data_IF_159943927022
#
_entry.id   IF_159943927022
#
_cell.length_a   1.000
_cell.length_b   1.000
_cell.length_c   1.000
_cell.angle_alpha   90.00
_cell.angle_beta   90.00
_cell.angle_gamma   90.00
#
_symmetry.space_group_name_H-M   'P 1'
#
loop_
_entity.id
_entity.type
_entity.pdbx_description
1 polymer ?
#
# COMPACT_ATOMS: atom_id res chain seq x y z
N UNK A 1 -4.39 -0.67 -8.88
CA UNK A 1 -3.83 -1.64 -10.01
C UNK A 1 -3.81 -3.22 -9.32
N UNK A 2 -4.90 -3.36 -10.15
CA UNK A 2 -4.56 -5.27 -10.57
C UNK A 2 -4.20 -5.62 -11.71
N UNK A 3 -2.66 -6.19 -11.33
CA UNK A 3 -1.86 -6.92 -12.03
C UNK A 3 -2.58 -7.59 -12.80
N UNK A 4 -3.03 -8.84 -12.51
CA UNK A 4 -3.90 -9.83 -12.88
C UNK A 4 -5.02 -9.84 -14.14
N UNK A 5 -5.26 -8.42 -13.98
CA UNK A 5 -6.10 -8.01 -15.02
C UNK A 5 -5.66 -7.62 -15.95
N UNK A 6 -4.29 -7.45 -15.84
CA UNK A 6 -3.80 -6.99 -17.45
C UNK A 6 -3.58 -7.63 -18.16
N UNK A 7 -4.19 -7.02 -19.35
CA UNK A 7 -3.79 -7.85 -21.06
C UNK A 7 -2.55 -7.15 -21.82
N UNK A 8 -2.16 -7.61 -22.48
CA UNK A 8 -0.97 -6.99 -23.45
C UNK A 8 -1.59 -7.41 -24.74
N UNK A 9 -2.05 -6.37 -25.68
CA UNK A 9 -3.10 -6.08 -26.50
C UNK A 9 -1.37 -6.17 -28.04
N UNK A 10 -0.50 -6.03 -27.61
CA UNK A 10 0.97 -6.30 -28.01
C UNK A 10 1.09 -4.96 -28.91
N UNK A 11 2.21 -4.61 -29.24
CA UNK A 11 2.43 -3.24 -29.57
C UNK A 11 2.80 -1.88 -29.07
N UNK A 12 2.67 -2.26 -27.51
CA UNK A 12 2.81 -1.39 -26.77
C UNK A 12 1.56 -1.30 -25.98
N UNK A 13 0.63 -1.65 -26.47
CA UNK A 13 -0.37 -1.44 -26.09
C UNK A 13 -1.50 -2.19 -24.92
N UNK A 14 -2.06 -2.11 -24.12
CA UNK A 14 -2.52 -2.80 -22.43
C UNK A 14 -3.60 -1.85 -22.24
N UNK A 15 -4.79 -3.11 -22.02
CA UNK A 15 -6.07 -3.12 -21.05
C UNK A 15 -5.28 -3.47 -19.60
N UNK A 16 -6.16 -2.78 -18.60
CA UNK A 16 -6.30 -3.35 -17.15
C UNK A 16 -7.83 -2.73 -16.93
N UNK A 17 -8.55 -3.48 -15.41
CA UNK A 17 -9.59 -2.92 -15.14
C UNK A 17 -9.23 -1.85 -14.33
N UNK A 18 -10.43 -1.17 -14.65
CA UNK A 18 -10.25 0.63 -13.96
C UNK A 18 -9.85 0.89 -12.22
N UNK A 19 -8.92 1.52 -11.94
CA UNK A 19 -8.74 2.16 -10.63
C UNK A 19 -8.76 3.23 -10.20
N UNK A 20 -8.98 3.25 -8.57
CA UNK A 20 -9.24 5.14 -8.39
C UNK A 20 -8.05 5.97 -8.62
N UNK A 21 -8.16 7.16 -8.92
CA UNK A 21 -6.89 7.88 -8.82
C UNK A 21 -6.70 8.07 -7.62
N UNK A 22 -7.05 7.39 -6.48
CA UNK A 22 -6.37 7.81 -5.24
C UNK A 22 -5.66 7.04 -4.90
N UNK A 23 -4.25 8.08 -5.19
CA UNK A 23 -2.82 7.29 -5.00
C UNK A 23 -1.96 7.37 -3.70
N UNK A 24 -2.88 7.43 -2.87
CA UNK A 24 -2.69 8.12 -1.16
C UNK A 24 -3.84 7.05 -0.56
N UNK A 25 -4.14 6.62 -0.82
CA UNK A 25 -5.78 5.37 -0.61
C UNK A 25 -6.31 6.09 0.40
N UNK A 26 -5.95 7.07 0.96
CA UNK A 26 -6.64 7.85 2.62
C UNK A 26 -7.02 6.47 3.38
N UNK A 27 -6.33 5.61 3.87
CA UNK A 27 -6.93 4.16 4.02
C UNK A 27 -8.37 2.92 3.11
N UNK A 28 -8.31 3.52 2.41
CA UNK A 28 -8.92 2.66 1.03
C UNK A 28 -8.61 1.87 0.41
N UNK A 29 -7.02 1.71 0.57
CA UNK A 29 -6.36 0.72 -0.38
C UNK A 29 -5.33 0.18 0.53
N UNK A 30 -5.18 -1.04 0.75
CA UNK A 30 -4.02 -2.26 1.86
C UNK A 30 -2.90 -2.05 0.60
N UNK A 31 -1.83 -2.07 1.62
CA UNK A 31 -0.54 -2.33 1.02
C UNK A 31 -0.52 -3.52 -0.25
N UNK A 32 0.47 -3.39 -1.40
CA UNK A 32 0.80 -3.48 -1.76
C UNK A 32 2.14 -4.80 -1.57
N UNK A 33 2.31 -6.25 -2.10
CA UNK A 33 3.13 -7.14 -1.47
C UNK A 33 4.34 -5.74 -1.47
N UNK A 34 4.90 -5.38 -2.75
CA UNK A 34 6.35 -4.61 -2.90
C UNK A 34 6.12 -3.75 -1.60
N UNK A 35 5.12 -2.77 -1.57
CA UNK A 35 5.13 -1.59 -0.59
C UNK A 35 5.72 -2.56 1.23
N UNK A 36 4.85 -4.07 0.98
CA UNK A 36 5.09 -4.73 2.44
C UNK A 36 6.07 -5.14 2.58
N UNK A 37 6.97 -5.50 1.35
CA UNK A 37 8.61 -6.01 1.29
C UNK A 37 9.52 -4.68 1.85
N UNK A 38 9.14 -3.50 1.65
CA UNK A 38 9.80 -2.65 1.53
C UNK A 38 9.65 -2.33 3.01
N UNK A 39 8.69 -2.67 3.93
CA UNK A 39 8.27 -2.55 5.50
C UNK A 39 8.62 -3.34 5.86
N UNK A 40 9.55 -4.57 5.38
CA UNK A 40 9.78 -5.53 5.98
C UNK A 40 8.42 -6.85 6.34
N UNK A 41 7.65 -6.84 6.24
CA UNK A 41 6.26 -7.41 6.68
C UNK A 41 6.57 -8.67 5.27
N UNK A 42 7.24 -8.63 4.46
CA UNK A 42 7.04 -9.46 3.33
C UNK A 42 8.82 -10.28 2.90
N UNK A 43 8.80 -11.47 2.52
CA UNK A 43 9.96 -12.01 2.39
C UNK A 43 9.92 -11.80 1.03
N UNK A 44 11.42 -12.00 0.52
CA UNK A 44 11.80 -11.18 -1.04
C UNK A 44 11.23 -12.69 -1.49
N UNK A 45 11.60 -13.90 -1.24
CA UNK A 45 10.85 -15.18 -2.02
C UNK A 45 8.84 -15.03 -2.14
N UNK A 46 8.66 -14.49 -1.12
CA UNK A 46 7.00 -14.08 -1.17
C UNK A 46 6.78 -12.91 -2.22
N UNK A 47 7.61 -12.03 -2.93
CA UNK A 47 7.16 -11.18 -3.67
C UNK A 47 6.53 -11.56 -4.82
N UNK A 48 5.52 -11.40 -5.06
CA UNK A 48 5.10 -11.36 -6.76
C UNK A 48 6.03 -10.12 -7.72
N UNK A 49 6.08 -11.13 -8.72
CA UNK A 49 6.78 -10.01 -9.99
C UNK A 49 5.52 -9.21 -10.46
N UNK A 50 6.18 -7.83 -10.51
CA UNK A 50 5.22 -6.46 -10.69
C UNK A 50 5.87 -5.93 -12.09
N UNK A 51 4.47 -5.52 -12.76
CA UNK A 51 4.66 -4.66 -13.94
C UNK A 51 4.79 -2.99 -13.40
N UNK A 52 5.92 -2.57 -13.99
CA UNK A 52 6.36 -0.97 -14.16
C UNK A 52 5.96 -0.17 -15.78
N UNK A 53 5.62 0.54 -16.12
CA UNK A 53 5.07 1.19 -17.17
C UNK A 53 5.44 2.52 -17.14
N UNK A 54 6.59 2.60 -18.25
CA UNK A 54 7.07 4.29 -18.11
C UNK A 54 7.07 4.26 -19.74
N UNK A 55 6.92 6.02 -19.74
CA UNK A 55 6.66 6.96 -20.99
C UNK A 55 4.86 6.56 -21.18
N UNK A 56 3.90 6.68 -20.54
CA UNK A 56 2.58 6.58 -21.42
C UNK A 56 2.77 7.76 -22.07
N UNK A 57 2.03 7.12 -23.20
CA UNK A 57 1.89 7.72 -24.55
C UNK A 57 0.57 8.22 -25.04
N UNK A 58 -0.40 7.60 -24.65
CA UNK A 58 -1.79 7.53 -24.42
C UNK A 58 -2.52 6.61 -23.32
N UNK A 59 -3.78 7.27 -22.99
CA UNK A 59 -4.84 6.78 -22.00
C UNK A 59 -6.02 6.86 -22.53
N UNK A 60 -6.90 5.89 -22.19
CA UNK A 60 -8.33 6.18 -22.36
C UNK A 60 -9.26 5.31 -20.81
N UNK A 61 -10.15 5.72 -20.95
CA UNK A 61 -10.37 5.67 -19.45
C UNK A 61 -11.86 5.45 -19.86
N UNK A 62 -11.76 4.12 -19.95
CA UNK A 62 -13.64 3.50 -19.70
C UNK A 62 -14.26 3.47 -18.53
N UNK A 63 -15.42 2.61 -18.44
CA UNK A 63 -16.53 2.75 -17.24
C UNK A 63 -15.80 1.56 -16.83
N UNK A 64 -15.06 0.68 -17.24
CA UNK A 64 -14.62 -0.59 -16.19
C UNK A 64 -13.38 -0.86 -16.55
N UNK A 65 -12.70 -0.34 -17.51
CA UNK A 65 -11.11 -0.42 -18.02
C UNK A 65 -10.05 0.83 -18.26
N UNK A 66 -8.82 0.85 -18.05
CA UNK A 66 -7.88 1.88 -19.02
C UNK A 66 -7.37 0.86 -19.77
N UNK A 67 -7.20 2.07 -20.77
CA UNK A 67 -6.22 1.30 -22.37
C UNK A 67 -5.55 2.15 -22.03
N UNK A 68 -4.26 1.71 -22.54
CA UNK A 68 -2.54 2.41 -22.35
C UNK A 68 -2.16 1.62 -23.25
N UNK A 69 -1.03 3.17 -23.32
CA UNK A 69 0.16 2.90 -24.82
C UNK A 69 1.46 3.18 -23.64
N UNK A 70 2.48 1.96 -23.93
CA UNK A 70 3.48 2.77 -22.96
C UNK A 70 4.99 2.11 -23.86
N UNK A 71 5.99 3.40 -24.01
CA UNK A 71 6.81 2.86 -24.86
C UNK A 71 7.77 1.59 -24.10
N UNK A 72 8.21 1.66 -22.80
CA UNK A 72 8.49 1.14 -21.84
C UNK A 72 7.69 0.32 -21.12
N UNK A 73 7.60 -1.25 -20.84
CA UNK A 73 7.49 -2.23 -19.72
C UNK A 73 8.20 -3.35 -19.03
N UNK A 74 8.73 -2.68 -17.90
CA UNK A 74 9.78 -3.31 -16.74
C UNK A 74 9.00 -4.19 -16.12
N UNK A 75 9.11 -5.67 -16.08
CA UNK A 75 8.77 -6.49 -15.32
C UNK A 75 9.95 -6.62 -13.95
N UNK A 76 9.41 -6.46 -12.97
CA UNK A 76 10.56 -6.52 -11.60
C UNK A 76 9.97 -7.69 -11.29
N UNK A 77 11.38 -8.70 -10.73
CA UNK A 77 11.12 -10.03 -10.24
C UNK A 77 12.30 -9.77 -9.01
N UNK A 78 12.21 -10.65 -8.05
CA UNK A 78 12.97 -10.79 -6.75
C UNK A 78 14.61 -10.29 -6.92
N UNK A 79 15.04 -10.97 -7.96
CA UNK A 79 16.21 -11.47 -8.34
C UNK A 79 16.56 -9.54 -8.81
N UNK A 80 16.02 -9.31 -9.84
CA UNK A 80 15.93 -7.29 -10.98
C UNK A 80 15.81 -6.74 -9.44
N UNK A 81 15.30 -6.74 -8.39
CA UNK A 81 15.37 -5.87 -7.24
C UNK A 81 16.17 -6.38 -6.37
N UNK A 82 16.70 -6.87 -6.23
CA UNK A 82 18.47 -7.54 -5.27
C UNK A 82 19.24 -6.94 -5.67
N UNK A 83 19.70 -6.96 -7.26
CA UNK A 83 20.34 -6.69 -8.21
C UNK A 83 20.29 -4.67 -8.56
N UNK A 84 19.11 -4.35 -8.51
CA UNK A 84 19.12 -2.81 -8.14
C UNK A 84 19.56 -2.40 -6.84
N UNK A 85 18.47 -2.70 -5.91
CA UNK A 85 18.14 -1.92 -4.39
C UNK A 85 19.78 -2.86 -3.57
N UNK A 86 19.90 -3.91 -3.92
CA UNK A 86 20.94 -4.61 -2.51
C UNK A 86 19.36 -5.50 -1.73
N UNK A 87 20.28 -6.27 -0.60
CA UNK A 87 19.06 -7.17 -0.24
C UNK A 87 18.82 -5.80 0.89
N UNK A 88 17.27 -6.05 1.23
CA UNK A 88 17.03 -5.27 2.23
C UNK A 88 17.94 -5.37 3.21
N UNK A 89 17.77 -4.14 4.03
CA UNK A 89 18.47 -4.55 5.70
C UNK A 89 17.50 -3.49 6.55
N UNK A 90 16.90 -3.79 7.72
CA UNK A 90 16.89 -5.06 8.39
C UNK A 90 16.46 -5.95 7.69
N UNK A 91 16.66 -7.43 7.79
CA UNK A 91 16.18 -8.65 7.28
C UNK A 91 14.72 -8.80 7.44
N UNK A 92 13.88 -9.60 6.44
CA UNK A 92 12.53 -9.81 7.05
C UNK A 92 12.44 -10.44 8.27
N UNK A 93 13.28 -11.19 8.84
CA UNK A 93 13.19 -11.53 9.98
C UNK A 93 13.63 -11.02 11.30
N UNK A 94 14.22 -10.20 11.06
CA UNK A 94 14.69 -8.92 12.12
C UNK A 94 14.10 -7.68 11.78
N UNK A 95 12.98 -7.55 11.25
CA UNK A 95 12.27 -6.34 10.55
C UNK A 95 11.24 -6.33 12.06
N UNK A 96 10.65 -5.06 12.58
CA UNK A 96 9.90 -4.43 13.45
C UNK A 96 8.67 -5.08 12.46
N UNK A 97 7.44 -5.89 12.98
CA UNK A 97 6.22 -5.49 12.93
C UNK A 97 5.50 -5.38 13.69
N UNK A 98 5.63 -5.16 14.61
CA UNK A 98 4.99 -4.57 16.41
C UNK A 98 5.29 -2.87 16.55
N UNK A 99 4.32 -2.38 16.20
CA UNK A 99 5.11 -1.01 16.75
C UNK A 99 3.88 0.01 17.96
N UNK A 100 4.84 1.14 18.67
CA UNK A 100 3.83 1.74 19.44
C UNK A 100 3.17 2.83 18.80
N UNK A 101 1.89 3.25 19.20
CA UNK A 101 1.18 4.27 18.49
C UNK A 101 1.63 5.54 19.39
N UNK A 102 1.40 6.86 19.21
CA UNK A 102 2.13 8.33 19.52
C UNK A 102 1.02 9.04 18.79
N UNK A 103 -0.12 9.31 19.37
CA UNK A 103 -0.60 10.54 18.71
C UNK A 103 -0.19 11.55 19.29
N UNK A 104 0.12 12.96 18.27
CA UNK A 104 0.69 14.37 19.15
C UNK A 104 -0.86 14.98 18.10
N UNK A 105 -1.27 16.00 18.71
CA UNK A 105 -1.91 17.34 18.50
C UNK A 105 -1.14 18.14 18.27
N UNK A 106 -1.23 18.91 17.18
CA UNK A 106 -0.44 20.36 17.74
C UNK A 106 -1.36 21.34 16.69
N UNK A 107 -1.97 22.15 17.87
CA UNK A 107 -2.98 23.24 17.69
C UNK A 107 -2.79 24.74 18.40
N UNK A 108 -3.23 25.53 18.02
CA UNK A 108 -3.00 27.36 18.20
C UNK A 108 -3.72 26.82 19.75
N UNK A 109 -5.03 26.39 19.73
CA UNK A 109 -6.18 26.60 20.82
C UNK A 109 -5.74 25.12 21.38
N UNK A 110 -6.56 25.83 22.90
CA UNK A 110 -6.69 24.15 23.68
C UNK A 110 -8.14 23.04 23.06
N UNK A 111 -8.16 22.04 23.12
CA UNK A 111 -8.39 20.73 22.39
C UNK A 111 -9.77 20.80 23.84
N UNK A 112 -11.10 20.61 23.13
CA UNK A 112 -12.22 20.24 23.99
C UNK A 112 -12.53 18.68 24.25
N UNK A 113 -13.05 18.72 25.09
CA UNK A 113 -12.89 16.86 25.80
C UNK A 113 -13.58 16.27 24.47
N UNK A 114 -14.75 16.79 23.81
CA UNK A 114 -15.00 15.68 22.65
C UNK A 114 -13.88 15.82 21.20
N UNK A 115 -12.66 16.85 21.52
CA UNK A 115 -11.69 16.22 20.39
C UNK A 115 -10.60 15.81 20.59
N UNK A 116 -10.17 15.56 21.59
CA UNK A 116 -9.78 14.02 22.58
C UNK A 116 -10.25 13.08 22.24
N UNK A 117 -11.45 12.75 22.43
CA UNK A 117 -12.13 11.52 22.48
C UNK A 117 -12.08 11.26 21.15
N UNK A 118 -12.27 11.91 19.73
CA UNK A 118 -12.15 11.70 18.50
C UNK A 118 -10.73 11.20 18.29
N UNK A 119 -9.87 11.92 18.68
CA UNK A 119 -8.02 11.84 18.16
C UNK A 119 -8.27 10.31 19.32
N UNK A 120 -8.42 9.78 20.91
CA UNK A 120 -8.40 8.61 21.35
C UNK A 120 -8.89 7.36 20.53
N UNK A 121 -9.98 7.95 19.89
CA UNK A 121 -11.06 7.00 18.86
C UNK A 121 -10.63 6.37 17.76
N UNK A 122 -10.14 7.43 17.38
CA UNK A 122 -9.39 7.70 15.65
C UNK A 122 -7.76 6.83 16.36
N UNK A 123 -6.90 6.85 17.23
CA UNK A 123 -5.85 6.11 17.60
C UNK A 123 -6.15 4.19 17.84
N UNK A 124 -7.45 4.39 18.64
CA UNK A 124 -8.47 2.89 19.29
C UNK A 124 -8.35 2.17 17.84
N UNK A 125 -9.52 3.06 17.34
CA UNK A 125 -9.62 2.16 15.70
C UNK A 125 -8.36 1.85 15.26
N UNK A 126 -7.46 2.74 14.77
CA UNK A 126 -6.05 2.63 13.78
C UNK A 126 -5.33 0.86 14.11
N UNK A 127 -5.08 1.29 15.33
CA UNK A 127 -4.76 -0.18 15.99
C UNK A 127 -5.63 -1.33 16.69
N UNK A 128 -6.70 -1.45 16.15
CA UNK A 128 -7.44 -2.97 16.07
C UNK A 128 -6.89 -3.95 15.07
N UNK A 129 -7.17 -5.00 15.71
CA UNK A 129 -6.08 -6.94 15.03
C UNK A 129 -7.73 -7.47 14.38
N UNK A 130 -8.17 -6.29 13.79
CA UNK A 130 -9.68 -7.15 12.78
C UNK A 130 -10.03 -6.50 11.94
N UNK A 131 -10.88 -6.90 10.91
CA UNK A 131 -11.46 -6.04 10.13
C UNK A 131 -12.74 -5.97 10.46
N UNK A 132 -12.83 -4.63 10.86
CA UNK A 132 -14.05 -3.57 10.87
C UNK A 132 -15.26 -3.74 10.29
N UNK A 133 -15.49 -4.22 9.06
CA UNK A 133 -16.12 -4.17 8.00
C UNK A 133 -16.59 -3.27 7.10
N UNK A 134 -15.67 -1.93 7.34
CA UNK A 134 -15.65 -0.14 6.67
C UNK A 134 -14.65 -0.44 5.25
N UNK A 135 -15.23 0.97 4.47
CA UNK A 135 -14.43 0.82 3.40
C UNK A 135 -12.57 1.38 3.84
N UNK A 136 -12.32 1.52 5.32
CA UNK A 136 -11.14 1.85 5.52
C UNK A 136 -10.90 1.13 6.31
N UNK A 137 -9.34 0.85 6.07
CA UNK A 137 -8.09 -0.53 6.42
C UNK A 137 -7.56 0.43 7.93
N UNK A 138 -7.63 -0.21 8.87
CA UNK A 138 -7.41 0.10 9.80
C UNK A 138 -5.34 -0.88 9.70
N UNK A 139 -4.48 -0.45 10.69
CA UNK A 139 -3.22 -0.90 10.29
C UNK A 139 -2.92 -2.39 10.07
N UNK A 140 -3.70 -3.08 10.48
CA UNK A 140 -3.37 -4.56 10.75
C UNK A 140 -4.17 -5.04 9.42
N UNK A 141 -5.18 -4.59 9.04
CA UNK A 141 -5.94 -4.91 7.32
C UNK A 141 -4.92 -4.23 6.59
N UNK A 142 -4.62 -3.17 6.27
CA UNK A 142 -4.33 -2.24 5.70
C UNK A 142 -2.51 -3.63 4.95
N UNK A 143 -2.02 -3.68 6.05
CA UNK A 143 -1.09 -4.75 5.72
C UNK A 143 -1.30 -6.31 6.03
N UNK A 144 -2.53 -6.62 5.41
CA UNK A 144 -2.88 -8.16 5.55
C UNK A 144 -2.87 -8.71 6.47
N UNK A 145 -2.82 -8.32 7.90
CA UNK A 145 -2.82 -8.91 8.94
C UNK A 145 -0.81 -9.12 9.35
N UNK A 146 -0.12 -8.78 8.51
CA UNK A 146 1.15 -8.95 9.03
C UNK A 146 2.15 -7.76 9.84
N UNK A 147 1.33 -6.24 9.86
CA UNK A 147 1.63 -5.88 11.16
C UNK A 147 0.63 -5.65 12.27
N UNK A 148 1.24 -4.88 13.42
CA UNK A 148 0.62 -4.40 14.30
C UNK A 148 0.40 -3.05 15.02
N UNK A 149 -0.20 -2.18 15.97
CA UNK A 149 0.20 -1.48 16.27
C UNK A 149 -0.35 -1.03 17.97
N UNK A 150 0.12 -0.95 18.84
CA UNK A 150 -0.38 -0.61 20.06
C UNK A 150 -0.26 0.88 20.96
N UNK A 151 -1.27 0.81 21.46
CA UNK A 151 -1.21 2.04 22.40
C UNK A 151 -0.63 1.70 23.40
N UNK A 152 0.08 2.48 24.42
CA UNK A 152 0.80 2.34 25.47
C UNK A 152 0.12 3.48 26.38
N UNK A 153 -0.88 3.45 27.52
CA UNK A 153 -1.78 4.15 28.23
C UNK A 153 -0.01 4.45 29.29
#
# INVERSE_FOLDING_TARGET
>A
FQQSSLIDNGNNSYTVDSFGPFANGGNGVPYNDFELYLMGMLDIEDLNNFDMFTDITALSINETTFDFTAHQKTTFTSETLIDLLGQRFPTYAESQKEFNLLAIVITDNSLSEDDWLKVDETAEWFSKLEDDGTSLYNFWEATNGLGSLSISY
#
